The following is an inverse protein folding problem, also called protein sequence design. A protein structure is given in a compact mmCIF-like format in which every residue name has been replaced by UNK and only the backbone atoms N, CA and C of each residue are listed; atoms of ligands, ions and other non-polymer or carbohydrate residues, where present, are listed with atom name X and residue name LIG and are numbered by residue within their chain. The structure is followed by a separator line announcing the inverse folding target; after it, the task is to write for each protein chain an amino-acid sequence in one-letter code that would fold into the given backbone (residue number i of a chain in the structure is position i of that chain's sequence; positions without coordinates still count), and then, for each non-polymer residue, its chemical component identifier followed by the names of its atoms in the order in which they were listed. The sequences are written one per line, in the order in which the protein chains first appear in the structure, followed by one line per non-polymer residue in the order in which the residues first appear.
data_IF_805523553989
#
_entry.id   IF_805523553989
#
_cell.length_a   1.000
_cell.length_b   1.000
_cell.length_c   1.000
_cell.angle_alpha   90.00
_cell.angle_beta   90.00
_cell.angle_gamma   90.00
#
_symmetry.space_group_name_H-M   'P 1'
#
loop_
_entity.id
_entity.type
_entity.pdbx_description
1 polymer ?
#
# COMPACT_ATOMS: atom_id res chain seq x y z
N UNK A 1 53.21 9.75 -16.41
CA UNK A 1 51.83 10.12 -16.96
C UNK A 1 51.26 8.71 -16.82
N UNK A 2 51.01 8.06 -15.87
CA UNK A 2 50.41 6.24 -15.54
C UNK A 2 49.12 6.36 -15.32
N UNK A 3 48.22 6.06 -16.53
CA UNK A 3 46.95 6.33 -16.72
C UNK A 3 46.66 4.68 -15.69
N UNK A 4 46.09 5.32 -14.67
CA UNK A 4 45.69 3.85 -13.62
C UNK A 4 44.29 3.34 -14.65
N UNK A 5 44.35 1.53 -14.68
CA UNK A 5 43.29 1.16 -15.20
C UNK A 5 41.75 0.98 -14.29
N UNK A 6 40.80 1.72 -15.05
CA UNK A 6 39.32 1.69 -15.52
C UNK A 6 39.19 0.40 -14.17
N UNK A 7 38.41 -0.08 -13.19
CA UNK A 7 38.39 -1.14 -12.59
C UNK A 7 36.94 -0.66 -13.15
N UNK A 8 36.43 -1.46 -13.91
CA UNK A 8 35.01 -2.08 -13.91
C UNK A 8 34.19 -2.79 -12.85
N UNK A 9 33.73 -1.96 -12.38
CA UNK A 9 33.01 -2.27 -10.47
C UNK A 9 32.23 -3.77 -11.15
N UNK A 10 32.06 -4.65 -10.28
CA UNK A 10 31.49 -5.81 -9.99
C UNK A 10 29.68 -5.73 -11.17
N UNK A 11 29.89 -5.48 -11.97
CA UNK A 11 28.44 -5.83 -12.84
C UNK A 11 27.60 -6.69 -12.07
N UNK A 12 26.32 -6.28 -11.28
CA UNK A 12 25.52 -7.19 -11.05
C UNK A 12 24.79 -7.64 -11.66
N UNK A 13 25.02 -8.63 -12.94
CA UNK A 13 24.31 -9.60 -13.78
C UNK A 13 23.68 -10.18 -12.84
N UNK A 14 22.38 -9.45 -12.39
CA UNK A 14 21.07 -10.15 -12.01
C UNK A 14 20.52 -11.85 -13.17
N UNK A 15 21.44 -12.61 -12.97
CA UNK A 15 20.72 -14.06 -13.55
C UNK A 15 19.75 -14.26 -13.14
N UNK A 16 18.69 -13.56 -13.64
CA UNK A 16 17.30 -14.11 -14.17
C UNK A 16 17.50 -15.44 -14.79
N UNK A 17 17.33 -16.63 -13.51
CA UNK A 17 16.83 -17.49 -14.20
C UNK A 17 15.78 -17.26 -15.24
N UNK A 18 15.54 -18.16 -16.02
CA UNK A 18 14.41 -18.49 -17.35
C UNK A 18 13.68 -18.90 -16.70
N UNK A 19 12.39 -18.30 -16.14
CA UNK A 19 11.42 -18.61 -14.85
C UNK A 19 10.39 -19.11 -15.90
N UNK A 20 9.74 -19.86 -16.28
CA UNK A 20 9.13 -20.49 -17.47
C UNK A 20 7.43 -18.87 -16.79
N UNK A 21 6.76 -18.52 -17.82
CA UNK A 21 5.82 -17.70 -17.62
C UNK A 21 4.91 -17.89 -16.75
N UNK A 22 4.73 -19.31 -16.30
CA UNK A 22 3.71 -19.45 -14.93
C UNK A 22 4.54 -19.05 -13.48
N UNK A 23 5.71 -19.23 -14.08
CA UNK A 23 6.36 -18.85 -11.75
C UNK A 23 6.50 -17.05 -12.27
N UNK A 24 7.20 -16.46 -13.30
CA UNK A 24 6.62 -15.10 -13.27
C UNK A 24 5.29 -14.38 -12.82
N UNK A 25 4.04 -14.90 -13.38
CA UNK A 25 2.51 -14.72 -13.12
C UNK A 25 2.54 -14.82 -11.61
N UNK A 26 2.81 -16.51 -11.46
CA UNK A 26 3.04 -16.56 -9.60
C UNK A 26 3.51 -15.63 -9.02
N UNK A 27 4.82 -15.16 -9.00
CA UNK A 27 5.98 -14.03 -8.25
C UNK A 27 4.80 -13.17 -8.30
N UNK A 28 4.78 -12.46 -9.45
CA UNK A 28 4.16 -11.00 -9.57
C UNK A 28 2.62 -11.22 -8.92
N UNK A 29 1.72 -12.05 -8.85
CA UNK A 29 0.85 -12.62 -8.00
C UNK A 29 0.56 -12.72 -6.39
N UNK A 30 1.82 -13.09 -5.83
CA UNK A 30 2.99 -12.80 -4.70
C UNK A 30 2.37 -11.41 -4.34
N UNK A 31 3.76 -10.75 -4.83
CA UNK A 31 3.92 -9.73 -5.10
C UNK A 31 2.70 -8.26 -5.27
N UNK A 32 1.46 -8.77 -5.83
CA UNK A 32 0.73 -8.29 -5.32
C UNK A 32 -0.05 -7.92 -4.33
N UNK A 33 -0.52 -9.27 -4.01
CA UNK A 33 -1.31 -9.63 -2.76
C UNK A 33 -0.32 -8.44 -1.74
N UNK A 34 0.92 -9.06 -1.16
CA UNK A 34 1.80 -8.40 -0.56
C UNK A 34 1.72 -6.59 -0.54
N UNK A 35 2.19 -5.73 -1.62
CA UNK A 35 1.33 -4.36 -2.05
C UNK A 35 -0.09 -4.27 -1.96
N UNK A 36 -1.35 -5.47 -1.66
CA UNK A 36 -2.66 -5.14 -1.98
C UNK A 36 -2.56 -4.63 0.21
N UNK A 37 -1.82 -5.51 0.91
CA UNK A 37 -2.08 -5.37 2.30
C UNK A 37 -1.06 -4.15 2.59
N UNK A 38 -0.37 -4.03 2.25
CA UNK A 38 0.30 -2.17 2.35
C UNK A 38 -0.76 -1.27 1.98
N UNK A 39 -1.06 -1.40 1.12
CA UNK A 39 -2.24 -0.23 0.50
C UNK A 39 -3.36 -0.58 1.70
N UNK A 40 -3.94 -1.34 2.20
CA UNK A 40 -4.84 -1.74 2.83
C UNK A 40 -5.06 -1.29 4.27
N UNK A 41 -3.41 -1.57 4.95
CA UNK A 41 -3.14 -0.75 5.64
C UNK A 41 -2.41 0.82 6.02
N UNK A 42 -2.68 0.92 4.84
CA UNK A 42 -2.13 2.72 4.61
C UNK A 42 -3.96 3.28 4.60
N UNK A 43 -4.48 2.77 4.01
CA UNK A 43 -5.83 2.89 4.00
C UNK A 43 -6.71 3.43 5.58
N UNK A 44 -6.30 2.16 6.25
CA UNK A 44 -7.12 2.30 7.72
C UNK A 44 -6.34 3.38 7.95
N UNK A 45 -4.36 3.34 8.51
CA UNK A 45 -4.26 4.73 9.07
C UNK A 45 -4.73 6.34 8.49
N UNK A 46 -4.99 6.16 7.01
CA UNK A 46 -5.37 7.33 6.76
C UNK A 46 -6.89 8.01 7.05
N UNK A 47 -7.81 6.76 7.40
CA UNK A 47 -9.29 6.66 7.82
C UNK A 47 -9.03 7.04 9.16
N UNK A 48 -8.47 6.31 9.90
CA UNK A 48 -8.55 7.39 11.11
C UNK A 48 -7.69 8.72 11.75
N UNK A 49 -7.12 9.17 10.57
CA UNK A 49 -6.95 10.63 10.58
C UNK A 49 -8.01 11.21 10.04
N UNK A 50 -8.65 10.61 9.11
CA UNK A 50 -9.71 11.48 8.68
C UNK A 50 -10.99 11.19 9.91
N UNK A 51 -11.31 10.56 10.52
CA UNK A 51 -12.01 10.59 11.77
C UNK A 51 -11.78 11.45 12.93
N UNK A 52 -9.95 11.81 13.00
CA UNK A 52 -9.53 12.87 14.16
C UNK A 52 -9.62 13.93 13.63
N UNK A 53 -9.51 14.17 11.85
CA UNK A 53 -9.53 15.76 11.51
C UNK A 53 -11.39 16.24 11.57
N UNK A 54 -12.37 14.62 11.38
CA UNK A 54 -13.50 15.21 11.82
C UNK A 54 -14.15 15.08 13.07
N UNK A 55 -13.38 15.10 14.05
CA UNK A 55 -13.90 15.01 15.71
C UNK A 55 -13.03 16.63 15.98
N UNK A 56 -11.83 17.19 15.21
CA UNK A 56 -11.37 18.41 15.78
C UNK A 56 -12.03 19.52 14.83
N UNK A 57 -12.70 19.61 13.35
CA UNK A 57 -13.38 20.12 13.01
C UNK A 57 -14.42 20.26 12.65
N UNK A 58 -15.81 19.42 12.99
CA UNK A 58 -16.58 18.98 13.32
C UNK A 58 -17.84 18.05 12.26
N UNK A 59 -17.21 18.33 11.24
CA UNK A 59 -17.83 17.73 10.09
C UNK A 59 -16.40 16.95 9.11
N UNK A 60 -17.33 15.72 7.89
CA UNK A 60 -16.44 15.02 7.57
C UNK A 60 -16.42 16.25 6.03
N UNK A 61 -17.30 17.86 5.48
CA UNK A 61 -16.91 18.23 4.99
C UNK A 61 -15.72 19.61 5.42
N UNK A 62 -16.09 19.60 6.80
CA UNK A 62 -14.44 20.59 6.63
C UNK A 62 -13.56 19.95 6.72
N UNK A 63 -13.50 18.75 6.87
CA UNK A 63 -11.83 17.89 6.64
C UNK A 63 -11.87 17.82 5.15
N UNK A 64 -13.06 17.91 4.59
CA UNK A 64 -12.84 17.70 3.10
C UNK A 64 -12.26 18.89 2.28
N UNK A 65 -12.67 20.00 2.89
CA UNK A 65 -12.46 21.12 2.25
C UNK A 65 -10.91 21.80 2.68
N UNK A 66 -10.59 21.13 4.07
CA UNK A 66 -9.17 21.28 4.60
C UNK A 66 -7.64 20.60 3.68
N UNK A 67 -8.29 19.56 3.10
CA UNK A 67 -7.57 18.48 2.42
C UNK A 67 -7.73 18.69 1.28
N UNK A 68 -8.78 19.87 0.68
CA UNK A 68 -8.70 19.61 -1.00
C UNK A 68 -9.29 18.62 -1.54
N UNK A 69 -10.31 17.69 -0.83
CA UNK A 69 -11.42 16.71 -1.33
C UNK A 69 -12.51 16.28 -1.69
N UNK A 70 -12.69 15.49 -2.59
CA UNK A 70 -14.40 15.11 -2.03
C UNK A 70 -14.86 14.58 -0.76
N UNK A 71 -16.12 15.43 -0.36
CA UNK A 71 -16.57 14.52 1.05
C UNK A 71 -17.13 13.10 0.45
N UNK A 72 -17.08 12.49 -0.15
CA UNK A 72 -17.37 11.15 -0.69
C UNK A 72 -16.79 10.18 -0.43
N UNK A 73 -15.17 11.13 -0.98
CA UNK A 73 -14.38 10.20 -0.84
C UNK A 73 -13.91 10.36 0.76
N UNK A 74 -13.66 11.46 1.79
CA UNK A 74 -13.48 11.37 3.57
C UNK A 74 -14.63 10.07 3.93
N UNK A 75 -16.09 10.25 3.34
CA UNK A 75 -17.08 9.63 3.84
C UNK A 75 -16.57 8.07 3.45
N UNK A 76 -16.22 7.41 1.89
CA UNK A 76 -16.06 6.64 1.59
C UNK A 76 -14.69 5.85 2.67
N UNK A 77 -13.84 6.55 2.63
CA UNK A 77 -12.80 6.02 3.36
C UNK A 77 -13.28 5.89 4.56
N UNK A 78 -13.42 6.59 5.13
CA UNK A 78 -13.99 6.32 6.72
C UNK A 78 -14.80 4.85 6.77
N UNK A 79 -16.04 4.79 6.12
CA UNK A 79 -17.10 3.70 5.94
C UNK A 79 -15.99 2.59 5.76
N UNK A 80 -14.90 2.18 4.72
CA UNK A 80 -14.34 1.11 4.22
C UNK A 80 -12.82 0.95 5.22
N UNK A 81 -12.48 1.72 5.59
CA UNK A 81 -11.17 1.21 6.37
C UNK A 81 -11.07 2.16 7.77
N UNK A 82 -12.41 2.66 8.40
CA UNK A 82 -12.18 3.27 9.56
C UNK A 82 -12.41 1.73 10.85
N UNK A 83 -12.38 2.29 11.80
CA UNK A 83 -12.27 1.59 13.23
C UNK A 83 -13.33 0.47 13.48
N UNK A 84 -14.50 1.02 13.33
CA UNK A 84 -15.41 0.23 13.04
C UNK A 84 -15.98 -0.84 12.03
N UNK A 85 -14.71 -0.90 10.79
CA UNK A 85 -14.64 -2.11 10.03
C UNK A 85 -13.54 -3.10 9.62
N UNK A 86 -13.36 -3.05 11.04
CA UNK A 86 -12.07 -4.23 10.89
C UNK A 86 -12.70 -5.29 11.34
N UNK A 87 -12.50 -6.43 10.23
CA UNK A 87 -12.45 -7.79 10.76
C UNK A 87 -11.16 -8.59 11.81
N UNK A 88 -11.33 -9.19 12.69
CA UNK A 88 -10.48 -9.47 13.96
C UNK A 88 -9.40 -10.17 13.00
N UNK A 89 -7.93 -9.39 13.78
CA UNK A 89 -6.77 -9.65 13.60
C UNK A 89 -6.45 -11.61 12.98
N UNK A 90 -7.58 -12.14 13.50
CA UNK A 90 -6.87 -13.84 13.60
C UNK A 90 -7.57 -14.36 12.94
N UNK A 91 -8.40 -14.06 11.76
CA UNK A 91 -8.90 -15.12 10.91
C UNK A 91 -8.41 -15.63 9.92
N UNK A 92 -7.79 -17.01 10.19
CA UNK A 92 -7.59 -17.55 8.41
C UNK A 92 -8.28 -17.38 7.49
N UNK A 93 -7.47 -16.70 6.30
CA UNK A 93 -8.20 -16.89 5.23
C UNK A 93 -8.21 -18.70 5.13
N UNK A 94 -9.71 -19.17 5.34
CA UNK A 94 -9.81 -20.78 4.91
C UNK A 94 -10.37 -20.87 3.94
N UNK A 95 -9.17 -21.26 2.77
CA UNK A 95 -9.53 -21.55 1.29
C UNK A 95 -9.94 -22.48 1.21
N UNK A 96 -11.12 -22.85 1.02
CA UNK A 96 -12.05 -24.39 0.47
C UNK A 96 -12.33 -23.85 -0.60
#
# INVERSE_FOLDING_TARGET
MTRLPRTLGPSTLVCVPTTNWRERVAAETQRQRELQAEIAATARRRAAALEEGVRELGSKSAVAREIGIDVSAVRRSIREYGPGTLPPPNSPTTTE
#
